data_IF_066992824986
#
_entry.id   IF_066992824986
#
_cell.length_a   1.000
_cell.length_b   1.000
_cell.length_c   1.000
_cell.angle_alpha   90.00
_cell.angle_beta   90.00
_cell.angle_gamma   90.00
#
_symmetry.space_group_name_H-M   'P 1'
#
loop_
_entity.id
_entity.type
_entity.pdbx_description
1 polymer ?
#
# COMPACT_ATOMS: atom_id res chain seq x y z
N UNK A 1 -69.79 15.67 76.51
CA UNK A 1 -68.69 16.68 76.36
C UNK A 1 -68.22 15.32 75.49
N UNK A 2 -68.09 15.23 74.21
CA UNK A 2 -67.39 14.81 73.27
C UNK A 2 -65.76 15.11 72.90
N UNK A 3 -65.35 14.43 73.03
CA UNK A 3 -63.11 15.01 72.94
C UNK A 3 -63.57 15.01 71.16
N UNK A 4 -63.05 15.23 70.56
CA UNK A 4 -62.72 15.02 69.14
C UNK A 4 -60.82 15.32 69.29
N UNK A 5 -60.66 13.79 68.55
CA UNK A 5 -59.06 13.47 68.09
C UNK A 5 -58.64 13.90 66.89
N UNK A 6 -57.62 14.61 67.14
CA UNK A 6 -57.06 15.42 65.80
C UNK A 6 -55.39 14.48 65.50
N UNK A 7 -56.05 13.91 63.95
CA UNK A 7 -55.18 12.82 63.62
C UNK A 7 -54.09 13.57 62.77
N UNK A 8 -52.82 14.08 63.18
CA UNK A 8 -51.77 14.35 62.07
C UNK A 8 -51.61 13.23 61.35
N UNK A 9 -51.48 12.92 60.00
CA UNK A 9 -51.17 12.22 59.31
C UNK A 9 -49.78 12.76 58.55
N UNK A 10 -48.43 11.99 58.99
CA UNK A 10 -47.05 12.55 58.28
C UNK A 10 -46.76 11.86 56.88
N UNK A 11 -47.28 12.82 56.04
CA UNK A 11 -47.16 12.07 54.10
C UNK A 11 -44.88 12.30 54.29
N UNK A 12 -44.88 11.02 54.45
CA UNK A 12 -43.12 10.46 54.18
C UNK A 12 -42.86 10.54 52.16
N UNK A 13 -42.49 11.95 51.73
CA UNK A 13 -42.29 12.31 50.30
C UNK A 13 -40.85 11.25 50.43
N UNK A 14 -41.07 10.19 49.75
CA UNK A 14 -39.57 9.33 49.36
C UNK A 14 -38.95 9.90 47.83
N UNK A 15 -37.84 10.64 47.98
CA UNK A 15 -37.45 11.26 47.08
C UNK A 15 -36.44 10.30 46.39
N UNK A 16 -36.98 9.16 45.29
CA UNK A 16 -36.40 8.84 44.49
C UNK A 16 -35.16 9.00 43.67
N UNK A 17 -33.94 9.57 44.20
CA UNK A 17 -33.30 9.90 43.07
C UNK A 17 -32.82 8.66 42.14
N UNK A 18 -33.17 8.61 40.84
CA UNK A 18 -33.09 7.98 39.81
C UNK A 18 -31.59 8.35 39.31
N UNK A 19 -30.24 8.38 39.95
CA UNK A 19 -29.08 7.95 38.99
C UNK A 19 -29.44 7.77 36.56
N UNK A 20 -29.55 8.60 36.43
CA UNK A 20 -29.31 8.32 34.80
C UNK A 20 -27.65 7.70 34.94
N UNK A 21 -27.30 6.86 35.28
CA UNK A 21 -26.20 6.53 34.23
C UNK A 21 -26.29 7.07 33.33
N UNK A 22 -25.75 8.20 32.39
CA UNK A 22 -25.39 8.29 31.19
C UNK A 22 -24.27 6.99 30.57
N UNK A 23 -24.52 6.13 29.94
CA UNK A 23 -24.13 5.25 29.47
C UNK A 23 -23.84 6.05 27.74
N UNK A 24 -22.55 6.86 28.11
CA UNK A 24 -21.84 7.28 26.95
C UNK A 24 -21.22 6.52 26.24
N UNK A 25 -22.10 5.81 24.96
CA UNK A 25 -21.87 4.76 24.11
C UNK A 25 -20.51 5.09 23.22
N UNK A 26 -19.32 4.50 23.15
CA UNK A 26 -18.13 5.07 22.72
C UNK A 26 -18.17 6.11 21.51
N UNK A 27 -17.94 7.17 21.33
CA UNK A 27 -18.07 7.81 19.91
C UNK A 27 -17.12 7.14 18.94
N UNK A 28 -18.42 6.79 18.00
CA UNK A 28 -17.28 5.71 17.08
C UNK A 28 -17.04 6.55 15.76
N UNK A 29 -15.18 6.53 15.62
CA UNK A 29 -14.73 7.65 14.72
C UNK A 29 -15.42 6.96 13.20
N UNK A 30 -16.23 8.41 12.97
CA UNK A 30 -16.78 8.25 11.82
C UNK A 30 -15.38 7.50 10.53
N UNK A 31 -16.07 7.20 9.29
CA UNK A 31 -15.25 7.10 7.61
C UNK A 31 -15.03 8.60 7.37
N UNK A 32 -13.90 8.75 6.78
CA UNK A 32 -13.56 10.08 6.39
C UNK A 32 -12.29 9.39 4.85
N UNK A 33 -12.56 10.50 4.01
CA UNK A 33 -11.53 10.95 2.78
C UNK A 33 -10.90 11.97 2.80
N UNK A 34 -9.84 12.09 2.83
CA UNK A 34 -8.92 13.31 2.16
C UNK A 34 -7.99 13.14 0.61
N UNK A 35 -8.12 14.00 -0.11
CA UNK A 35 -7.58 13.76 -1.21
C UNK A 35 -6.26 14.91 -1.05
N UNK A 36 -5.10 14.73 -1.65
CA UNK A 36 -4.32 15.61 -1.67
C UNK A 36 -3.36 16.10 -0.75
N UNK A 37 -3.25 14.88 0.22
CA UNK A 37 -2.54 15.32 1.27
C UNK A 37 -1.06 15.14 1.39
N UNK A 38 -0.49 16.15 1.48
CA UNK A 38 0.88 17.04 1.22
C UNK A 38 2.18 15.39 2.37
N UNK A 39 2.38 14.86 1.73
CA UNK A 39 3.57 14.06 2.82
C UNK A 39 5.02 14.52 2.66
N UNK A 40 5.15 15.62 1.97
CA UNK A 40 6.61 16.09 1.84
C UNK A 40 6.05 17.84 1.30
N UNK A 41 7.07 18.75 1.13
CA UNK A 41 6.58 20.06 0.87
C UNK A 41 7.51 20.61 -0.52
N UNK A 42 8.32 19.52 -0.85
CA UNK A 42 9.45 19.84 -2.31
C UNK A 42 8.86 20.01 -3.04
N UNK A 43 7.66 19.18 -3.84
CA UNK A 43 7.66 19.17 -4.71
C UNK A 43 5.94 18.75 -4.35
N UNK A 44 5.00 19.59 -5.52
CA UNK A 44 3.56 19.35 -5.78
C UNK A 44 2.89 17.90 -5.64
N UNK A 45 3.66 17.22 -6.60
CA UNK A 45 3.38 15.27 -6.58
C UNK A 45 3.90 14.11 -5.71
N UNK A 46 4.32 14.98 -4.12
CA UNK A 46 4.63 14.89 -3.07
C UNK A 46 3.32 14.08 -2.16
N UNK A 47 2.16 14.19 -2.78
CA UNK A 47 1.09 13.94 -1.93
C UNK A 47 -0.06 12.93 -2.02
N UNK A 48 -0.75 12.39 -1.29
CA UNK A 48 -1.40 11.12 -1.11
C UNK A 48 -2.54 11.29 -1.24
N UNK A 49 -3.48 10.25 -1.11
CA UNK A 49 -5.20 10.54 -0.96
C UNK A 49 -5.25 9.45 0.32
N UNK A 50 -6.11 9.53 1.33
CA UNK A 50 -6.20 9.33 2.38
C UNK A 50 -7.48 8.67 2.91
N UNK A 51 -8.00 7.60 2.64
CA UNK A 51 -9.14 6.63 2.87
C UNK A 51 -9.20 5.74 4.34
N UNK A 52 -10.15 6.61 5.25
CA UNK A 52 -10.05 6.02 6.68
C UNK A 52 -11.04 5.10 7.18
N UNK A 53 -11.16 3.71 7.45
CA UNK A 53 -12.37 3.52 7.88
C UNK A 53 -13.28 4.14 9.37
N UNK A 54 -14.21 3.55 9.69
CA UNK A 54 -15.09 3.84 10.61
C UNK A 54 -14.49 2.41 11.36
N UNK A 55 -14.92 3.38 12.92
CA UNK A 55 -14.68 2.54 14.04
C UNK A 55 -12.89 2.26 14.27
N UNK A 56 -12.25 3.19 13.46
CA UNK A 56 -11.00 2.99 13.47
C UNK A 56 -9.86 3.02 14.16
N UNK A 57 -8.50 2.50 14.38
CA UNK A 57 -8.16 2.39 16.26
C UNK A 57 -5.92 2.20 15.54
N UNK A 58 -5.11 2.63 16.51
CA UNK A 58 -4.20 2.63 16.53
C UNK A 58 -3.74 1.25 16.90
N UNK A 59 -4.33 0.27 17.19
CA UNK A 59 -3.99 -1.28 17.42
C UNK A 59 -4.82 -2.44 16.54
N UNK A 60 -5.71 -2.03 15.87
CA UNK A 60 -6.56 -2.66 15.14
C UNK A 60 -6.67 -2.22 13.50
N UNK A 61 -6.39 -0.98 13.32
CA UNK A 61 -6.63 -0.46 11.58
C UNK A 61 -5.25 -0.28 11.29
N UNK A 62 -5.28 -1.66 10.69
CA UNK A 62 -3.28 -1.82 9.37
C UNK A 62 -3.52 -0.68 8.40
N UNK A 63 -2.75 -0.43 7.52
CA UNK A 63 -2.45 -0.06 6.51
C UNK A 63 -2.29 -0.24 5.35
N UNK A 64 -3.05 0.22 4.38
CA UNK A 64 -2.10 0.01 2.98
C UNK A 64 -2.02 0.70 2.17
N UNK A 65 -0.90 0.75 1.55
CA UNK A 65 -0.23 2.21 0.62
C UNK A 65 -0.06 1.44 -0.96
N UNK A 66 -0.72 2.46 -1.80
CA UNK A 66 -1.10 2.16 -2.95
C UNK A 66 0.04 3.09 -3.52
N UNK A 67 0.70 2.36 -5.11
CA UNK A 67 1.71 3.04 -5.80
C UNK A 67 1.31 2.43 -7.11
N UNK A 68 0.90 3.66 -7.59
CA UNK A 68 1.10 3.70 -9.35
C UNK A 68 1.84 3.49 -10.04
N UNK A 69 1.44 2.86 -11.09
CA UNK A 69 2.62 2.35 -12.42
C UNK A 69 2.84 3.68 -13.24
N UNK A 70 3.11 3.95 -14.27
CA UNK A 70 3.92 4.91 -15.51
C UNK A 70 4.93 4.78 -15.76
N UNK A 71 5.72 3.71 -15.84
CA UNK A 71 7.05 3.86 -16.37
C UNK A 71 8.03 4.88 -15.92
N UNK A 72 7.66 5.33 -14.52
CA UNK A 72 8.66 6.08 -13.34
C UNK A 72 8.54 7.37 -13.99
N UNK A 73 7.86 7.86 -14.98
CA UNK A 73 8.24 9.18 -15.89
C UNK A 73 6.77 9.46 -16.29
N UNK A 74 5.08 8.88 -16.05
CA UNK A 74 4.07 9.54 -16.00
C UNK A 74 3.23 8.53 -14.87
N UNK A 75 2.17 8.78 -15.06
CA UNK A 75 0.95 8.26 -14.43
C UNK A 75 0.49 9.03 -12.87
N UNK A 76 -0.54 8.77 -12.29
CA UNK A 76 -1.01 9.71 -11.13
C UNK A 76 -1.84 8.80 -10.43
N UNK A 77 -1.56 8.51 -9.04
CA UNK A 77 -2.63 7.65 -7.93
C UNK A 77 -3.99 7.69 -8.30
N UNK A 78 -4.18 8.51 -9.23
CA UNK A 78 -5.86 8.46 -9.69
C UNK A 78 -5.92 7.41 -10.64
N UNK A 79 -4.91 6.67 -11.23
CA UNK A 79 -4.94 5.53 -11.67
C UNK A 79 -4.97 4.21 -11.21
N UNK A 80 -4.98 4.53 -9.60
CA UNK A 80 -5.55 3.13 -9.15
C UNK A 80 -6.76 3.02 -8.28
N UNK A 81 -7.44 4.51 -8.33
CA UNK A 81 -8.81 4.51 -7.89
C UNK A 81 -9.87 3.49 -8.07
N UNK A 82 -10.21 2.93 -9.48
CA UNK A 82 -10.82 1.59 -9.93
C UNK A 82 -10.69 0.68 -9.68
N UNK A 83 -9.16 0.17 -9.23
CA UNK A 83 -8.52 -0.97 -7.85
C UNK A 83 -9.07 -0.56 -6.38
N UNK A 84 -8.48 0.26 -6.46
CA UNK A 84 -9.16 0.94 -4.56
C UNK A 84 -10.41 0.86 -4.41
N UNK A 85 -11.45 1.31 -5.32
CA UNK A 85 -12.91 1.17 -5.51
C UNK A 85 -13.18 -0.52 -5.43
N UNK A 86 -12.49 -1.48 -5.58
CA UNK A 86 -12.76 -2.30 -6.27
C UNK A 86 -12.30 -3.36 -4.49
N UNK A 87 -11.26 -2.91 -4.16
CA UNK A 87 -10.68 -3.92 -3.12
C UNK A 87 -10.94 -3.11 -1.63
N UNK A 88 -11.29 -1.98 -0.80
CA UNK A 88 -11.85 -1.31 -0.17
C UNK A 88 -12.49 -1.79 0.63
N UNK A 89 -13.89 -2.85 0.20
CA UNK A 89 -15.07 -3.00 0.18
C UNK A 89 -14.23 -4.88 1.10
N UNK A 90 -13.81 -5.03 0.25
CA UNK A 90 -12.75 -6.84 0.55
C UNK A 90 -11.45 -6.30 1.78
N UNK A 91 -11.49 -5.14 2.15
CA UNK A 91 -10.47 -4.74 3.29
C UNK A 91 -11.51 -3.66 3.90
N UNK A 92 -12.70 -3.24 4.52
CA UNK A 92 -13.20 -2.72 5.11
C UNK A 92 -12.72 -1.89 6.33
N UNK A 93 -11.85 -3.01 7.14
CA UNK A 93 -11.17 -2.89 8.35
C UNK A 93 -9.66 -1.71 8.09
N UNK A 94 -9.45 -1.41 6.93
CA UNK A 94 -7.72 -1.23 6.75
C UNK A 94 -8.09 0.34 5.98
N UNK A 95 -7.67 0.87 6.33
CA UNK A 95 -6.81 2.36 6.17
C UNK A 95 -6.10 2.68 4.47
N UNK A 96 -6.55 3.15 3.79
CA UNK A 96 -5.77 2.78 2.36
C UNK A 96 -5.58 4.48 2.09
N UNK A 97 -3.74 4.43 1.88
CA UNK A 97 -3.00 5.58 1.76
C UNK A 97 -2.81 5.28 -0.16
N UNK A 98 -3.03 6.29 -0.97
CA UNK A 98 -3.19 5.89 -2.49
C UNK A 98 -1.82 7.52 -2.64
N UNK A 99 -0.61 6.78 -2.86
CA UNK A 99 0.50 7.92 -2.84
C UNK A 99 0.78 8.61 -4.64
N UNK A 100 0.89 9.66 -4.62
CA UNK A 100 1.96 10.22 -5.82
C UNK A 100 3.33 9.84 -5.70
N UNK A 101 4.35 10.12 -6.88
CA UNK A 101 5.44 10.02 -6.14
C UNK A 101 5.90 10.94 -7.59
N UNK A 102 7.45 12.17 -6.85
CA UNK A 102 7.93 12.82 -8.07
C UNK A 102 8.43 12.19 -9.82
N UNK A 103 7.94 11.91 -10.77
CA UNK A 103 8.33 12.13 -12.10
C UNK A 103 9.44 11.73 -12.69
N UNK A 104 9.91 10.48 -12.67
CA UNK A 104 11.75 10.98 -13.67
C UNK A 104 11.72 11.74 -14.50
N UNK A 105 13.13 12.69 -14.58
CA UNK A 105 13.07 13.77 -15.57
C UNK A 105 14.01 13.40 -16.32
N UNK A 106 14.98 12.31 -15.96
CA UNK A 106 16.26 12.21 -16.38
C UNK A 106 17.48 12.85 -16.10
N UNK A 107 17.23 13.74 -15.17
CA UNK A 107 18.61 14.81 -14.40
C UNK A 107 18.13 15.04 -13.07
N UNK A 108 17.29 15.33 -12.78
CA UNK A 108 16.94 16.10 -10.94
C UNK A 108 16.11 15.09 -10.33
N UNK A 109 15.08 14.61 -11.48
CA UNK A 109 14.58 13.29 -10.27
C UNK A 109 14.91 12.27 -10.95
N UNK A 110 15.20 11.34 -10.16
CA UNK A 110 15.73 9.90 -10.64
C UNK A 110 15.38 8.90 -9.65
N UNK A 111 16.04 7.66 -9.71
CA UNK A 111 15.87 6.69 -8.81
C UNK A 111 15.63 7.23 -7.54
N UNK A 112 16.65 7.42 -7.19
CA UNK A 112 17.10 7.73 -5.65
C UNK A 112 15.98 8.71 -5.22
N UNK A 113 15.50 9.75 -6.06
CA UNK A 113 14.25 10.59 -5.68
C UNK A 113 12.86 10.10 -5.37
N UNK A 114 12.77 8.77 -6.44
CA UNK A 114 11.36 8.62 -6.14
C UNK A 114 11.46 7.12 -5.08
N UNK A 115 12.53 6.90 -4.92
CA UNK A 115 12.51 5.72 -3.43
C UNK A 115 12.89 6.43 -2.36
N UNK A 116 13.33 7.25 -2.31
CA UNK A 116 12.34 8.60 -1.13
C UNK A 116 11.89 9.38 -0.83
N UNK A 117 10.85 9.34 -1.82
CA UNK A 117 9.25 10.16 -1.96
C UNK A 117 8.70 8.63 -0.98
N UNK A 118 8.81 7.34 -1.94
CA UNK A 118 8.10 6.19 -1.35
C UNK A 118 8.25 6.02 0.57
N UNK A 119 9.25 6.12 0.86
CA UNK A 119 10.04 6.11 2.02
C UNK A 119 9.24 7.83 2.93
N UNK A 120 9.68 9.15 2.28
CA UNK A 120 8.99 9.86 2.88
C UNK A 120 7.38 9.74 3.08
N UNK A 121 6.64 9.25 1.96
CA UNK A 121 5.34 8.87 2.20
C UNK A 121 5.30 7.99 3.64
N UNK A 122 5.95 6.86 3.70
CA UNK A 122 5.71 6.02 4.84
C UNK A 122 5.78 6.50 6.21
N UNK A 123 6.87 7.11 6.37
CA UNK A 123 7.34 8.16 7.34
C UNK A 123 6.39 9.11 7.67
N UNK A 124 5.51 9.57 6.93
CA UNK A 124 4.63 10.71 6.86
C UNK A 124 3.30 9.79 7.70
N UNK A 125 3.13 8.42 7.16
CA UNK A 125 2.10 7.98 7.66
C UNK A 125 2.49 7.41 9.30
N UNK A 126 3.47 7.31 9.05
CA UNK A 126 4.01 6.77 10.56
C UNK A 126 3.76 7.61 11.74
N UNK A 127 4.23 9.12 11.41
CA UNK A 127 3.84 10.48 11.85
C UNK A 127 2.68 10.64 12.43
N UNK A 128 1.61 10.29 11.49
CA UNK A 128 0.11 10.75 11.56
C UNK A 128 -0.18 9.64 12.28
N UNK A 129 0.03 8.34 12.79
CA UNK A 129 -0.34 7.15 12.92
C UNK A 129 -1.86 7.62 14.39
N UNK A 130 -1.52 7.84 15.17
CA UNK A 130 -2.27 8.78 15.84
C UNK A 130 -3.19 9.84 15.55
N UNK A 131 -3.12 10.99 14.77
CA UNK A 131 -3.95 11.53 13.83
C UNK A 131 -5.42 10.91 13.17
N UNK A 132 -4.73 9.87 12.09
CA UNK A 132 -5.22 8.96 11.70
C UNK A 132 -6.07 7.78 12.27
N UNK A 133 -5.66 7.56 13.30
CA UNK A 133 -6.16 6.43 14.73
C UNK A 133 -5.35 4.76 13.66
N UNK A 134 -4.69 4.96 13.22
CA UNK A 134 -4.11 3.66 12.33
C UNK A 134 -2.92 3.07 13.21
N UNK A 135 -2.80 1.71 13.08
CA UNK A 135 -1.43 0.91 13.06
C UNK A 135 0.01 0.99 12.36
N UNK A 136 0.29 1.75 12.01
CA UNK A 136 1.67 1.68 11.66
C UNK A 136 2.29 0.98 11.45
N UNK A 137 2.39 0.07 12.01
CA UNK A 137 3.70 -1.19 12.26
C UNK A 137 2.87 -2.08 11.30
N UNK A 138 1.86 -2.27 10.84
CA UNK A 138 1.39 -3.30 10.14
C UNK A 138 0.80 -2.50 8.85
N UNK A 139 1.67 -2.61 8.03
CA UNK A 139 1.90 -1.82 6.74
C UNK A 139 1.78 -3.16 5.71
N UNK A 140 0.96 -2.97 4.47
CA UNK A 140 0.96 -3.47 3.37
C UNK A 140 1.49 -2.46 2.03
N UNK A 141 1.93 -3.11 1.33
CA UNK A 141 2.37 -2.26 -0.05
C UNK A 141 1.95 -3.14 -1.26
N UNK A 142 1.05 -2.12 -1.87
CA UNK A 142 0.15 -2.95 -3.68
C UNK A 142 0.76 -1.76 -4.05
N UNK A 143 1.50 -2.34 -5.15
CA UNK A 143 2.18 -1.42 -6.46
C UNK A 143 1.92 -2.40 -7.60
N UNK A 144 1.43 -1.26 -8.50
CA UNK A 144 1.45 -1.53 -10.31
C UNK A 144 2.73 -1.10 -11.15
N UNK A 145 3.53 -2.18 -11.51
CA UNK A 145 4.37 -2.02 -12.57
C UNK A 145 5.74 -1.44 -12.22
N UNK A 146 5.92 -0.09 -12.79
CA UNK A 146 6.61 0.70 -11.57
C UNK A 146 6.52 1.31 -10.49
N UNK A 147 5.24 1.36 -9.97
CA UNK A 147 4.96 1.62 -8.34
C UNK A 147 4.91 -0.17 -7.85
N UNK A 148 5.16 -0.74 -8.14
CA UNK A 148 5.30 -2.10 -7.68
C UNK A 148 7.16 -2.20 -7.40
N UNK A 149 7.52 -1.85 -8.49
CA UNK A 149 9.24 -1.81 -8.33
C UNK A 149 9.14 -1.05 -6.76
N UNK A 150 9.48 0.12 -6.80
CA UNK A 150 9.28 1.20 -5.90
C UNK A 150 8.64 0.80 -4.77
N UNK A 151 7.67 0.00 -4.65
CA UNK A 151 7.31 -1.01 -3.30
C UNK A 151 7.94 -1.90 -3.08
N UNK A 152 8.53 -2.40 -3.82
CA UNK A 152 9.67 -3.98 -3.48
C UNK A 152 10.90 -3.10 -3.10
N UNK A 153 11.45 -2.46 -3.24
CA UNK A 153 12.30 -1.13 -3.07
C UNK A 153 12.29 -1.46 -1.31
N UNK A 154 11.32 -0.53 -1.06
CA UNK A 154 10.74 -0.19 -0.07
C UNK A 154 10.17 -1.88 1.08
N UNK A 155 10.02 -2.81 0.70
CA UNK A 155 9.67 -3.71 1.26
C UNK A 155 10.78 -4.47 1.90
N UNK A 156 12.16 -4.37 0.47
CA UNK A 156 13.44 -5.78 0.67
C UNK A 156 14.34 -5.14 0.96
N UNK A 157 14.60 -3.58 0.62
CA UNK A 157 15.98 -3.02 0.97
C UNK A 157 15.41 -1.78 2.31
N UNK A 158 14.50 -0.67 2.62
CA UNK A 158 14.36 -0.05 2.82
C UNK A 158 13.58 -0.26 4.27
N UNK A 159 13.48 -1.53 4.56
CA UNK A 159 12.17 -2.02 5.66
C UNK A 159 13.02 -2.58 6.83
N UNK A 160 14.11 -1.96 7.04
CA UNK A 160 15.01 -2.16 8.45
C UNK A 160 14.05 -2.31 9.81
N UNK A 161 13.11 -1.40 10.06
CA UNK A 161 11.91 -1.13 11.07
C UNK A 161 10.95 -2.22 11.46
N UNK A 162 11.19 -3.45 10.22
CA UNK A 162 9.85 -4.22 9.72
C UNK A 162 8.39 -4.02 9.94
N UNK A 163 8.37 -2.86 9.47
CA UNK A 163 6.59 -1.99 9.32
C UNK A 163 5.60 -2.60 8.13
N UNK A 164 6.42 -2.82 7.21
CA UNK A 164 5.99 -3.66 5.48
C UNK A 164 5.54 -4.93 6.47
N UNK A 165 4.80 -5.47 6.39
CA UNK A 165 4.23 -7.16 6.35
C UNK A 165 3.96 -7.69 5.59
N UNK A 166 3.60 -7.11 4.23
CA UNK A 166 3.10 -7.75 3.29
C UNK A 166 3.39 -7.02 1.87
N UNK A 167 4.06 -7.67 0.83
CA UNK A 167 3.83 -6.92 -0.66
C UNK A 167 3.36 -7.45 -1.38
N UNK A 168 2.58 -6.72 -2.22
CA UNK A 168 1.78 -6.96 -3.18
C UNK A 168 2.50 -6.27 -4.42
N UNK A 169 2.98 -7.11 -5.56
CA UNK A 169 3.53 -7.01 -6.81
C UNK A 169 2.68 -7.12 -7.88
N UNK A 170 2.28 -6.66 -8.34
CA UNK A 170 1.33 -6.32 -9.98
C UNK A 170 2.46 -6.33 -11.02
N UNK A 171 2.44 -7.26 -11.92
CA UNK A 171 3.64 -7.08 -12.87
C UNK A 171 4.91 -5.92 -12.84
N UNK A 172 5.51 -5.99 -11.74
CA UNK A 172 6.47 -5.10 -11.23
C UNK A 172 7.76 -5.63 -11.72
N UNK A 173 8.64 -4.75 -12.42
CA UNK A 173 10.08 -5.15 -13.15
C UNK A 173 10.92 -5.30 -11.80
N UNK A 174 11.94 -6.21 -11.49
CA UNK A 174 12.12 -6.57 -10.17
C UNK A 174 13.84 -6.84 -10.41
N UNK A 175 14.22 -6.84 -11.98
CA UNK A 175 15.76 -6.98 -12.01
C UNK A 175 16.13 -5.92 -13.09
N UNK A 176 16.06 -4.81 -13.02
CA UNK A 176 16.34 -3.56 -13.34
C UNK A 176 17.67 -4.03 -14.93
N UNK A 177 18.80 -4.57 -14.08
CA UNK A 177 20.10 -4.61 -15.11
C UNK A 177 20.02 -5.75 -16.45
N UNK A 178 19.03 -7.08 -15.98
CA UNK A 178 18.22 -7.97 -16.83
C UNK A 178 17.52 -7.15 -18.16
N UNK A 179 16.64 -6.48 -17.36
CA UNK A 179 15.31 -6.41 -18.31
C UNK A 179 16.06 -5.15 -19.64
N UNK A 180 17.23 -4.29 -18.67
CA UNK A 180 17.94 -3.21 -19.87
C UNK A 180 18.59 -4.04 -21.26
N UNK A 181 18.79 -5.41 -20.56
CA UNK A 181 19.59 -6.40 -21.20
C UNK A 181 18.69 -7.38 -22.03
N UNK A 182 17.79 -7.50 -22.15
CA UNK A 182 17.20 -9.28 -22.41
C UNK A 182 15.70 -8.49 -22.57
N UNK A 183 15.12 -7.69 -22.53
CA UNK A 183 13.55 -7.54 -22.52
C UNK A 183 13.56 -7.93 -24.61
N UNK A 184 12.64 -9.05 -24.04
CA UNK A 184 12.58 -9.31 -25.73
C UNK A 184 11.45 -8.76 -26.50
N UNK A 185 10.66 -7.78 -26.63
CA UNK A 185 9.66 -7.38 -27.29
C UNK A 185 10.03 -5.38 -27.73
N UNK A 186 10.55 -5.32 -26.32
CA UNK A 186 11.04 -3.56 -27.35
C UNK A 186 12.08 -2.91 -26.38
N UNK A 187 13.25 -3.65 -26.44
CA UNK A 187 14.76 -3.21 -25.46
C UNK A 187 14.89 -1.62 -25.94
N UNK A 188 14.99 -0.51 -27.25
CA UNK A 188 15.26 -0.07 -27.40
C UNK A 188 14.60 0.96 -26.43
N UNK A 189 13.14 0.81 -26.55
CA UNK A 189 12.37 1.62 -25.52
C UNK A 189 12.32 1.83 -23.92
N UNK A 190 12.67 0.08 -23.61
CA UNK A 190 13.17 -0.12 -22.34
C UNK A 190 14.20 0.40 -22.11
N UNK A 191 15.01 0.42 -22.75
CA UNK A 191 16.61 1.03 -22.20
C UNK A 191 16.55 2.48 -22.39
N UNK A 192 15.71 3.00 -23.12
CA UNK A 192 15.40 4.94 -22.87
C UNK A 192 14.57 5.18 -21.93
N UNK A 193 13.26 4.00 -21.29
CA UNK A 193 12.88 4.46 -20.14
C UNK A 193 13.85 4.29 -18.61
N UNK A 194 14.47 3.45 -18.83
CA UNK A 194 15.36 2.61 -17.92
C UNK A 194 16.37 4.24 -17.82
N UNK A 195 17.14 4.41 -18.88
CA UNK A 195 18.21 5.46 -18.73
C UNK A 195 17.62 6.71 -18.33
N UNK A 196 16.28 6.59 -18.68
CA UNK A 196 15.33 8.13 -17.94
C UNK A 196 15.37 8.05 -16.56
N UNK A 197 14.99 6.81 -16.06
CA UNK A 197 14.77 6.62 -14.80
C UNK A 197 15.97 6.86 -13.72
N UNK A 198 17.13 6.07 -14.34
CA UNK A 198 18.41 6.41 -13.76
C UNK A 198 19.20 7.14 -13.61
N UNK A 199 18.69 8.03 -14.85
CA UNK A 199 20.19 9.27 -15.21
C UNK A 199 21.09 8.85 -16.22
N UNK A 200 21.41 7.37 -16.43
CA UNK A 200 22.77 7.01 -17.21
C UNK A 200 22.22 5.74 -17.63
N UNK A 201 22.73 5.00 -18.82
CA UNK A 201 22.63 3.80 -19.47
C UNK A 201 23.29 2.93 -18.31
N UNK A 202 22.35 1.65 -18.78
CA UNK A 202 23.26 0.57 -17.39
C UNK A 202 24.85 0.09 -17.26
N UNK A 203 25.55 0.14 -19.26
CA UNK A 203 26.51 -0.26 -19.21
C UNK A 203 27.68 0.83 -19.11
N UNK A 204 27.52 2.12 -18.56
CA UNK A 204 28.03 3.47 -17.96
C UNK A 204 28.03 3.12 -16.44
N UNK A 205 26.83 2.47 -15.80
CA UNK A 205 27.00 2.43 -14.27
C UNK A 205 25.81 0.75 -13.99
N UNK A 206 26.67 0.12 -14.24
CA UNK A 206 26.35 -1.35 -13.51
C UNK A 206 26.03 -1.68 -12.45
N UNK A 207 26.27 -1.11 -11.44
CA UNK A 207 25.96 -1.13 -9.96
C UNK A 207 25.29 -0.44 -9.64
N UNK A 208 24.79 0.77 -10.09
CA UNK A 208 23.49 1.63 -9.57
C UNK A 208 22.37 0.76 -10.23
N UNK A 209 22.41 0.14 -11.51
CA UNK A 209 20.96 -0.69 -11.78
C UNK A 209 21.38 -1.75 -10.87
N UNK A 210 22.12 -2.30 -10.55
CA UNK A 210 21.80 -3.38 -9.62
C UNK A 210 21.19 -3.12 -7.89
N UNK A 211 22.25 -1.65 -7.51
CA UNK A 211 21.40 -1.23 -6.45
C UNK A 211 20.22 -0.75 -6.28
N UNK A 212 19.50 -0.46 -7.37
CA UNK A 212 18.31 -0.25 -7.83
C UNK A 212 17.06 -1.36 -8.34
N UNK A 213 17.91 -2.51 -8.25
CA UNK A 213 17.01 -3.94 -8.90
C UNK A 213 16.29 -4.38 -7.43
N UNK A 214 15.23 -4.53 -7.10
CA UNK A 214 14.53 -4.72 -5.70
C UNK A 214 14.89 -6.31 -5.45
N UNK A 215 15.33 -7.28 -6.45
CA UNK A 215 15.38 -8.76 -6.49
C UNK A 215 16.98 -9.25 -5.70
N UNK A 216 18.01 -8.25 -5.80
CA UNK A 216 19.07 -8.34 -5.24
C UNK A 216 19.04 -8.37 -3.37
N UNK A 217 17.89 -7.55 -3.45
CA UNK A 217 17.46 -7.53 -1.76
C UNK A 217 17.03 -8.23 -0.87
N UNK A 218 16.41 -9.58 -1.80
CA UNK A 218 15.60 -10.63 -1.14
C UNK A 218 16.49 -11.41 -0.30
N UNK A 219 15.79 -11.49 1.03
CA UNK A 219 16.87 -11.81 2.23
C UNK A 219 15.94 -12.72 3.05
N UNK A 220 15.90 -13.51 3.87
CA UNK A 220 14.95 -14.87 4.71
C UNK A 220 14.08 -13.96 5.41
N UNK A 221 14.44 -12.30 5.55
CA UNK A 221 13.70 -11.34 6.48
C UNK A 221 13.23 -10.57 5.22
N UNK A 222 13.27 -10.83 4.11
CA UNK A 222 11.58 -10.26 3.44
C UNK A 222 9.99 -10.43 3.14
N UNK A 223 9.31 -9.62 3.85
CA UNK A 223 8.15 -9.76 3.95
C UNK A 223 7.22 -10.21 3.06
N UNK A 224 6.24 -11.75 3.39
CA UNK A 224 5.39 -12.31 2.41
C UNK A 224 5.48 -11.61 1.52
N UNK A 225 5.13 -12.08 -0.11
CA UNK A 225 4.92 -11.29 -1.03
C UNK A 225 4.07 -12.12 -2.11
N UNK A 226 3.55 -11.58 -2.83
CA UNK A 226 2.04 -12.06 -3.58
C UNK A 226 2.80 -11.34 -4.82
N UNK A 227 2.67 -12.27 -5.95
CA UNK A 227 2.70 -11.68 -7.37
C UNK A 227 2.09 -11.93 -8.35
N UNK A 228 1.26 -11.11 -8.90
CA UNK A 228 0.26 -11.73 -10.01
C UNK A 228 0.60 -10.62 -11.31
N UNK A 229 0.79 -11.44 -12.53
CA UNK A 229 1.11 -10.84 -13.64
C UNK A 229 0.60 -11.83 -14.80
N UNK A 230 0.30 -10.96 -15.58
CA UNK A 230 -0.01 -11.48 -17.35
C UNK A 230 0.66 -12.30 -18.08
N UNK A 231 0.97 -13.80 -18.59
CA UNK A 231 1.50 -14.28 -19.29
C UNK A 231 1.53 -13.87 -20.21
N UNK A 232 1.12 -12.48 -21.32
CA UNK A 232 1.14 -11.99 -22.50
C UNK A 232 1.97 -10.85 -22.44
N UNK A 233 2.17 -10.57 -21.06
CA UNK A 233 2.94 -8.92 -21.17
C UNK A 233 4.06 -8.68 -21.62
N UNK A 234 3.78 -7.69 -22.51
CA UNK A 234 5.24 -7.38 -23.27
C UNK A 234 5.77 -5.95 -22.84
N UNK A 235 5.43 -5.24 -21.61
CA UNK A 235 6.10 -4.33 -21.28
C UNK A 235 6.87 -4.37 -20.14
N UNK A 236 6.66 -4.90 -19.41
CA UNK A 236 7.15 -6.04 -18.46
C UNK A 236 6.85 -7.30 -18.25
N UNK A 237 7.93 -7.96 -19.12
CA UNK A 237 8.00 -9.32 -19.32
C UNK A 237 8.07 -10.38 -18.06
N UNK A 238 7.00 -11.71 -18.33
CA UNK A 238 6.46 -12.48 -17.26
C UNK A 238 7.51 -12.95 -16.55
N UNK A 239 9.16 -13.24 -17.28
CA UNK A 239 10.21 -13.42 -17.17
C UNK A 239 10.71 -12.67 -15.75
N UNK A 240 10.33 -11.71 -15.49
CA UNK A 240 10.77 -10.97 -14.46
C UNK A 240 10.30 -11.53 -12.86
N UNK A 241 8.80 -12.02 -12.99
CA UNK A 241 8.18 -12.34 -11.47
C UNK A 241 8.14 -13.53 -11.91
N UNK A 242 8.80 -14.24 -13.12
CA UNK A 242 9.25 -15.86 -12.94
C UNK A 242 10.89 -15.60 -12.00
N UNK A 243 11.46 -14.87 -12.18
CA UNK A 243 12.44 -14.65 -11.54
C UNK A 243 12.49 -14.33 -10.29
N UNK A 244 12.05 -13.16 -9.63
CA UNK A 244 11.44 -12.95 -8.41
C UNK A 244 10.86 -14.31 -7.17
N UNK A 245 9.98 -14.98 -7.83
CA UNK A 245 8.96 -16.51 -7.28
C UNK A 245 10.80 -17.33 -7.21
N UNK A 246 11.51 -17.46 -7.93
CA UNK A 246 12.43 -17.93 -7.49
C UNK A 246 13.38 -17.64 -6.49
N UNK A 247 14.04 -16.23 -6.76
CA UNK A 247 14.61 -15.85 -5.76
C UNK A 247 13.99 -15.76 -4.33
N UNK A 248 12.72 -15.51 -4.22
CA UNK A 248 11.84 -15.84 -2.62
C UNK A 248 11.51 -17.06 -2.32
N UNK A 249 11.54 -18.15 -3.20
CA UNK A 249 11.76 -19.60 -3.28
C UNK A 249 13.16 -20.21 -2.39
N UNK A 250 13.70 -19.63 -3.30
CA UNK A 250 15.16 -19.91 -2.51
C UNK A 250 15.69 -19.18 -1.03
N UNK A 251 15.20 -18.09 -1.25
CA UNK A 251 15.61 -17.13 0.23
C UNK A 251 14.45 -17.86 1.49
N UNK A 252 13.48 -18.77 1.12
CA UNK A 252 12.75 -19.29 2.12
C UNK A 252 11.49 -18.38 2.37
N UNK A 253 11.40 -17.22 1.54
CA UNK A 253 10.15 -16.32 1.76
C UNK A 253 9.06 -16.59 1.43
N UNK A 254 7.73 -16.39 2.24
CA UNK A 254 6.89 -16.65 1.93
C UNK A 254 6.10 -16.09 1.08
N UNK A 255 5.44 -16.61 -0.24
CA UNK A 255 4.96 -16.19 -1.60
C UNK A 255 4.06 -16.87 -2.27
N UNK A 256 3.60 -16.05 -2.96
CA UNK A 256 2.24 -16.58 -3.51
C UNK A 256 2.76 -15.40 -5.11
N UNK A 257 2.36 -16.69 -5.98
CA UNK A 257 2.64 -16.49 -7.58
C UNK A 257 1.43 -16.83 -8.17
N UNK A 258 0.61 -16.08 -8.77
CA UNK A 258 -0.02 -16.11 -9.96
C UNK A 258 -0.15 -15.68 -11.26
N UNK A 259 0.16 -16.44 -12.30
CA UNK A 259 -0.08 -16.02 -13.54
C UNK A 259 -1.24 -16.46 -14.09
N UNK A 260 -1.43 -14.89 -14.73
CA UNK A 260 -2.92 -14.81 -15.56
C UNK A 260 -3.01 -15.46 -17.17
N UNK A 261 -3.02 -16.77 -17.71
CA UNK A 261 -3.09 -16.93 -18.97
C UNK A 261 -3.79 -15.89 -20.51
N UNK A 262 -3.34 -15.41 -20.91
CA UNK A 262 -3.52 -14.28 -22.33
C UNK A 262 -3.17 -13.52 -21.69
N UNK A 263 -3.31 -12.85 -20.29
CA UNK A 263 -3.08 -11.46 -19.86
C UNK A 263 -1.97 -10.60 -20.09
N UNK A 264 -1.96 -9.42 -20.51
CA UNK A 264 -1.28 -8.34 -20.91
C UNK A 264 -0.67 -7.81 -19.36
N UNK A 265 -0.24 -6.40 -19.98
CA UNK A 265 0.42 -5.58 -18.68
C UNK A 265 -0.72 -4.80 -18.19
N UNK A 266 -1.38 -5.55 -17.20
CA UNK A 266 -2.56 -4.89 -16.50
C UNK A 266 -3.79 -4.77 -17.61
N UNK A 267 -3.74 -5.16 -18.35
CA UNK A 267 -5.04 -5.21 -19.33
C UNK A 267 -5.44 -6.77 -19.36
N UNK A 268 -6.24 -6.75 -18.34
CA UNK A 268 -7.37 -7.96 -17.88
C UNK A 268 -8.66 -7.48 -17.79
N UNK A 269 -9.39 -8.70 -18.27
CA UNK A 269 -10.98 -8.64 -18.43
C UNK A 269 -11.25 -8.51 -16.97
N UNK A 270 -12.71 -7.95 -16.90
CA UNK A 270 -13.13 -7.76 -15.31
C UNK A 270 -13.47 -9.57 -14.41
N UNK A 271 -13.66 -10.79 -14.72
CA UNK A 271 -13.37 -11.94 -14.30
C UNK A 271 -12.37 -11.73 -13.45
N UNK A 272 -11.06 -11.61 -14.13
CA UNK A 272 -9.67 -11.77 -13.95
C UNK A 272 -9.03 -10.98 -12.96
N UNK A 273 -9.42 -9.33 -13.19
CA UNK A 273 -9.22 -8.28 -12.09
C UNK A 273 -10.01 -9.05 -10.62
N UNK A 274 -11.15 -9.14 -10.89
CA UNK A 274 -11.86 -9.79 -9.86
C UNK A 274 -11.44 -10.68 -9.15
N UNK A 275 -11.00 -11.72 -9.36
CA UNK A 275 -10.02 -12.74 -8.46
C UNK A 275 -9.03 -12.58 -8.16
N UNK A 276 -8.14 -11.54 -9.34
CA UNK A 276 -6.90 -10.64 -8.53
C UNK A 276 -7.59 -9.89 -7.07
N UNK A 277 -8.55 -8.97 -6.78
CA UNK A 277 -8.78 -8.31 -6.08
C UNK A 277 -8.93 -9.06 -4.71
N UNK A 278 -10.04 -10.47 -4.83
CA UNK A 278 -9.99 -11.52 -4.36
C UNK A 278 -8.69 -11.88 -3.34
N UNK A 279 -8.15 -12.61 -4.16
CA UNK A 279 -6.72 -12.92 -3.91
C UNK A 279 -5.70 -11.92 -3.16
N UNK A 280 -5.66 -10.86 -3.63
CA UNK A 280 -5.10 -10.14 -3.05
C UNK A 280 -5.44 -9.63 -1.46
N UNK A 281 -6.54 -9.72 -1.33
CA UNK A 281 -7.59 -9.09 -0.13
C UNK A 281 -7.55 -10.57 0.33
N UNK A 282 -7.48 -11.87 0.31
CA UNK A 282 -7.01 -12.88 1.21
C UNK A 282 -6.00 -13.01 1.78
N UNK A 283 -4.82 -12.85 1.07
CA UNK A 283 -3.24 -12.44 1.08
C UNK A 283 -3.41 -11.48 2.01
N UNK A 284 -3.67 -10.24 1.96
CA UNK A 284 -3.52 -9.10 3.13
C UNK A 284 -4.24 -9.78 4.40
N UNK A 285 -5.33 -10.36 4.74
CA UNK A 285 -5.91 -11.07 5.40
C UNK A 285 -5.42 -11.63 6.46
N UNK A 286 -4.30 -12.50 5.71
CA UNK A 286 -3.58 -14.12 6.20
C UNK A 286 -2.03 -13.23 7.22
N UNK A 287 -1.61 -11.97 6.03
CA UNK A 287 -0.24 -12.00 6.64
C UNK A 287 -0.02 -10.23 7.53
N UNK A 288 -1.24 -9.78 7.30
CA UNK A 288 -1.62 -8.71 7.93
C UNK A 288 -2.77 -7.99 8.93
N UNK A 289 -3.04 -9.52 9.48
CA UNK A 289 -4.46 -9.70 10.34
C UNK A 289 -4.94 -8.45 10.81
#
# INVERSE_FOLDING_TARGET
>A
MKKAIVAIGFVFLLASCSKSDNVTTPETVAASETKNVAYATTDPQENMDVYLPAGRSVTSTNCVIVIHGGSWSSGDKADMDSGITALRPLLSSYAVFNINYRLANGTTVLSAEQINDVNAAVDFIVSKSNDYKVNANKIVIVGASSGAHLGMMKAYKYNSDGRVKAMIDLFGPNDLTWMYNNQPYYLSFTQAVLTNFMGVGQPANPALYQAASPINFVTATAPPTQILHGTADSIVPIIESQRLNIKLNTAGVTHEYVAYTGGGHGTWDTPTWTNAYGKMAAFIKIYVP
#
